data_IF_555262235943
#
_entry.id   IF_555262235943
#
_cell.length_a   1.000
_cell.length_b   1.000
_cell.length_c   1.000
_cell.angle_alpha   90.00
_cell.angle_beta   90.00
_cell.angle_gamma   90.00
#
_symmetry.space_group_name_H-M   'P 1'
#
loop_
_entity.id
_entity.type
_entity.pdbx_description
1 polymer ?
#
# COMPACT_ATOMS: atom_id res chain seq x y z
N UNK A 1 -4.43 22.46 -17.24
CA UNK A 1 -4.61 21.40 -18.16
C UNK A 1 -5.16 20.33 -17.40
N UNK A 2 -6.24 19.64 -17.15
CA UNK A 2 -6.65 18.46 -16.52
C UNK A 2 -5.56 17.42 -17.12
N UNK A 3 -5.68 16.34 -16.69
CA UNK A 3 -4.84 14.98 -17.42
C UNK A 3 -6.28 14.46 -17.69
N UNK A 4 -6.22 13.87 -18.79
CA UNK A 4 -7.80 13.23 -18.99
C UNK A 4 -8.14 11.37 -18.78
N UNK A 5 -6.88 10.92 -18.14
CA UNK A 5 -6.99 9.49 -18.05
C UNK A 5 -6.85 9.59 -16.08
N UNK A 6 -8.21 8.93 -15.82
CA UNK A 6 -8.53 8.11 -14.71
C UNK A 6 -7.10 7.70 -14.55
N UNK A 7 -6.75 8.24 -13.16
CA UNK A 7 -5.32 7.46 -12.32
C UNK A 7 -6.13 6.85 -10.83
N UNK A 8 -5.39 5.77 -11.07
CA UNK A 8 -5.46 4.32 -9.62
C UNK A 8 -4.16 5.40 -8.91
N UNK A 9 -4.59 5.69 -7.37
CA UNK A 9 -3.38 6.04 -6.75
C UNK A 9 -3.72 5.59 -5.49
N UNK A 10 -2.34 4.70 -4.88
CA UNK A 10 -2.05 4.04 -3.63
C UNK A 10 -1.53 4.92 -2.32
N UNK A 11 -2.00 5.46 -1.61
CA UNK A 11 -1.37 6.06 -0.54
C UNK A 11 -1.24 5.03 0.52
N UNK A 12 0.30 4.86 0.61
CA UNK A 12 0.72 4.15 1.96
C UNK A 12 1.20 4.86 2.83
N UNK A 13 0.60 4.81 4.39
CA UNK A 13 0.98 5.68 5.39
C UNK A 13 1.71 4.69 6.45
N UNK A 14 2.91 5.11 6.72
CA UNK A 14 3.93 4.02 7.69
C UNK A 14 3.93 4.62 9.17
N UNK A 15 3.73 6.02 9.25
CA UNK A 15 4.02 6.35 10.62
C UNK A 15 2.57 6.56 11.72
N UNK A 16 3.27 5.64 13.11
CA UNK A 16 2.50 5.01 13.69
C UNK A 16 1.79 6.40 14.82
N UNK A 17 2.27 7.58 14.24
CA UNK A 17 1.85 8.40 15.15
C UNK A 17 0.34 9.68 14.99
N UNK A 18 -0.66 8.41 14.13
CA UNK A 18 -1.67 9.03 13.60
C UNK A 18 -1.79 10.49 13.46
N UNK A 19 -2.98 11.31 13.56
CA UNK A 19 -2.98 12.90 13.78
C UNK A 19 -2.30 13.49 13.70
N UNK A 20 -1.12 13.33 14.97
CA UNK A 20 0.22 13.90 15.41
C UNK A 20 1.58 13.52 13.86
N UNK A 21 0.99 12.46 13.01
CA UNK A 21 1.96 12.20 12.09
C UNK A 21 2.44 13.69 11.01
N UNK A 22 3.34 14.39 11.15
CA UNK A 22 3.44 15.42 9.61
C UNK A 22 3.61 14.65 8.13
N UNK A 23 4.49 13.45 8.14
CA UNK A 23 4.04 12.31 7.20
C UNK A 23 2.43 11.93 6.64
N UNK A 24 1.65 11.84 7.48
CA UNK A 24 0.20 11.76 7.31
C UNK A 24 -0.18 13.12 6.56
N UNK A 25 -0.39 14.24 7.31
CA UNK A 25 -0.85 15.36 7.33
C UNK A 25 -0.01 16.21 5.00
N UNK A 26 1.24 15.49 5.26
CA UNK A 26 1.94 15.69 4.15
C UNK A 26 1.06 14.65 2.64
N UNK A 27 1.04 13.53 2.75
CA UNK A 27 0.22 12.63 2.19
C UNK A 27 -0.84 13.21 1.87
N UNK A 28 -2.04 13.59 2.47
CA UNK A 28 -3.30 14.13 2.56
C UNK A 28 -2.83 15.55 1.63
N UNK A 29 -2.06 16.48 1.77
CA UNK A 29 -1.88 17.51 1.15
C UNK A 29 -1.62 17.39 -0.40
N UNK A 30 -0.46 16.24 -0.46
CA UNK A 30 -0.39 15.76 -1.86
C UNK A 30 -1.57 15.02 -2.28
N UNK A 31 -2.81 14.05 -1.81
CA UNK A 31 -3.61 13.78 -2.82
C UNK A 31 -4.92 14.39 -2.83
N UNK A 32 -4.84 15.89 -1.74
CA UNK A 32 -5.71 16.97 -2.63
C UNK A 32 -5.09 17.73 -3.60
N UNK A 33 -4.17 17.71 -3.66
CA UNK A 33 -3.86 18.26 -5.33
C UNK A 33 -3.59 17.34 -6.22
N UNK A 34 -3.49 15.81 -6.51
CA UNK A 34 -3.53 15.34 -7.14
C UNK A 34 -5.28 15.30 -8.02
N UNK A 35 -6.19 15.34 -6.57
CA UNK A 35 -7.53 15.49 -6.75
C UNK A 35 -7.96 16.48 -7.79
N UNK A 36 -7.16 18.06 -7.75
CA UNK A 36 -7.51 18.87 -8.72
C UNK A 36 -6.83 18.80 -10.10
N UNK A 37 -5.42 17.80 -10.31
CA UNK A 37 -4.85 18.00 -11.56
C UNK A 37 -5.70 17.02 -12.17
N UNK A 38 -6.14 15.67 -11.72
CA UNK A 38 -6.92 14.66 -12.39
C UNK A 38 -7.71 14.54 -12.48
N UNK A 39 -8.72 14.14 -13.79
CA UNK A 39 -9.88 13.91 -13.89
C UNK A 39 -10.25 12.87 -13.22
N UNK A 40 -11.03 12.81 -11.71
CA UNK A 40 -11.81 11.45 -10.72
C UNK A 40 -10.75 10.53 -10.54
N UNK A 41 -9.51 10.77 -10.07
CA UNK A 41 -8.75 9.93 -9.64
C UNK A 41 -9.45 8.72 -8.45
N UNK A 42 -9.22 7.78 -8.54
CA UNK A 42 -9.44 6.55 -8.20
C UNK A 42 -8.38 6.56 -6.70
N UNK A 43 -8.52 6.99 -5.44
CA UNK A 43 -7.69 6.80 -4.26
C UNK A 43 -7.60 6.12 -3.30
N UNK A 44 -6.65 5.08 -2.60
CA UNK A 44 -6.62 4.27 -2.51
C UNK A 44 -6.18 4.20 -1.18
N UNK A 45 -6.26 3.57 0.56
CA UNK A 45 -5.18 4.04 1.44
C UNK A 45 -4.88 2.08 2.07
N UNK A 46 -3.73 2.44 1.88
CA UNK A 46 -2.59 1.66 2.98
C UNK A 46 -2.34 1.71 4.06
N UNK A 47 -2.85 1.18 5.55
CA UNK A 47 -2.38 1.81 6.57
C UNK A 47 -1.18 0.76 6.76
N UNK A 48 -0.20 1.16 7.35
CA UNK A 48 1.01 0.34 8.20
C UNK A 48 1.53 0.84 9.75
N UNK A 49 1.42 1.55 9.36
CA UNK A 49 2.12 2.51 10.91
C UNK A 49 0.95 2.00 12.54
N UNK A 50 -0.23 1.89 12.14
CA UNK A 50 -1.15 2.06 13.27
C UNK A 50 -1.97 0.64 12.84
N UNK A 51 -1.68 -0.53 11.96
CA UNK A 51 -2.22 -2.14 11.34
C UNK A 51 -0.87 -2.71 11.97
N UNK A 52 -1.42 -4.34 12.60
CA UNK A 52 -0.63 -4.97 13.02
C UNK A 52 0.02 -6.14 11.66
N UNK A 53 1.06 -5.61 10.81
CA UNK A 53 1.78 -5.78 9.54
C UNK A 53 2.64 -7.40 10.16
N UNK A 54 2.19 -8.48 10.00
CA UNK A 54 2.72 -9.43 10.12
C UNK A 54 4.43 -9.93 9.37
N UNK A 55 5.02 -9.93 10.70
CA UNK A 55 6.31 -10.30 9.92
C UNK A 55 6.54 -11.54 9.31
N UNK A 56 7.56 -11.37 8.28
CA UNK A 56 7.92 -12.70 7.16
C UNK A 56 8.47 -13.54 8.77
N UNK A 57 8.28 -15.10 7.99
CA UNK A 57 8.42 -16.32 8.71
C UNK A 57 8.77 -17.32 8.02
N UNK A 58 9.19 -18.45 8.80
CA UNK A 58 9.90 -19.80 7.66
C UNK A 58 8.10 -20.08 6.91
N UNK A 59 6.65 -20.05 7.59
CA UNK A 59 6.02 -20.62 6.39
C UNK A 59 5.24 -20.04 5.44
N UNK A 60 5.73 -18.36 5.44
CA UNK A 60 5.88 -17.56 5.05
C UNK A 60 6.66 -17.42 3.30
N UNK A 61 8.02 -17.77 3.91
CA UNK A 61 9.83 -18.00 3.04
C UNK A 61 8.81 -19.26 2.26
N UNK A 62 8.88 -20.61 2.89
CA UNK A 62 8.55 -21.85 2.21
C UNK A 62 6.95 -21.66 1.30
N UNK A 63 6.55 -21.10 1.41
CA UNK A 63 5.27 -20.47 0.74
C UNK A 63 5.28 -19.63 -0.77
N UNK A 64 6.12 -18.40 -0.41
CA UNK A 64 6.59 -17.74 -1.33
C UNK A 64 7.74 -18.54 -2.90
N UNK A 65 8.51 -19.51 -1.75
CA UNK A 65 9.37 -19.97 -2.89
C UNK A 65 8.91 -21.36 -3.89
N UNK A 66 7.34 -21.36 -3.29
CA UNK A 66 6.62 -22.85 -3.91
C UNK A 66 6.64 -22.11 -5.30
N UNK A 67 5.93 -22.94 -6.27
CA UNK A 67 5.49 -22.76 -7.77
C UNK A 67 4.36 -22.52 -7.42
N UNK A 68 3.19 -21.44 -8.07
CA UNK A 68 2.04 -21.35 -7.77
C UNK A 68 1.15 -22.87 -7.60
N UNK A 69 0.97 -23.52 -8.65
CA UNK A 69 0.93 -24.58 -8.91
C UNK A 69 0.58 -25.90 -7.91
N UNK A 70 2.06 -25.88 -6.63
CA UNK A 70 2.12 -26.63 -6.21
C UNK A 70 1.79 -26.21 -4.70
N UNK A 71 1.39 -24.99 -4.32
CA UNK A 71 0.74 -24.15 -3.16
C UNK A 71 -0.28 -24.83 -2.63
N UNK A 72 -0.13 -25.47 -1.23
CA UNK A 72 -1.23 -25.95 -0.09
C UNK A 72 -2.45 -24.63 0.18
N UNK A 73 -3.55 -25.25 0.92
CA UNK A 73 -4.42 -24.22 1.01
C UNK A 73 -3.53 -23.39 2.57
N UNK A 74 -2.88 -23.92 2.93
CA UNK A 74 -1.91 -23.26 4.03
C UNK A 74 -0.79 -22.40 3.76
N UNK A 75 -0.35 -22.54 2.76
CA UNK A 75 0.73 -21.49 1.87
C UNK A 75 0.47 -20.58 1.39
N UNK A 76 -1.16 -20.66 0.85
CA UNK A 76 -2.31 -19.59 0.29
C UNK A 76 -2.17 -18.81 1.18
N UNK A 77 -2.97 -19.46 2.45
CA UNK A 77 -2.82 -18.30 3.77
C UNK A 77 -2.27 -17.44 4.27
N UNK A 78 -1.07 -18.33 4.44
CA UNK A 78 0.28 -17.47 4.78
C UNK A 78 0.91 -16.55 3.75
N UNK A 79 0.16 -16.47 2.58
CA UNK A 79 0.65 -15.78 1.19
C UNK A 79 -0.41 -14.46 1.40
N UNK A 80 -1.59 -14.84 2.01
CA UNK A 80 -2.90 -13.82 1.64
C UNK A 80 -2.26 -12.58 1.80
N UNK A 81 -1.55 -11.75 3.47
CA UNK A 81 -1.75 -10.42 3.36
C UNK A 81 -0.50 -9.94 2.33
N UNK A 82 0.44 -10.89 2.08
CA UNK A 82 1.66 -10.33 0.75
C UNK A 82 0.59 -10.26 -0.58
N UNK A 83 0.05 -11.11 -0.86
CA UNK A 83 -0.95 -10.88 -2.17
C UNK A 83 -1.36 -9.89 -2.29
N UNK A 84 -1.82 -9.40 -0.99
CA UNK A 84 -2.99 -8.40 -1.36
C UNK A 84 -2.50 -6.79 -1.51
N UNK A 85 -1.25 -6.78 -0.34
CA UNK A 85 -0.04 -5.90 -0.81
C UNK A 85 0.56 -5.68 -2.19
N UNK A 86 1.02 -7.00 -2.79
CA UNK A 86 0.92 -6.96 -3.98
C UNK A 86 -0.08 -6.38 -5.01
N UNK A 87 -0.76 -6.66 -4.68
CA UNK A 87 -2.18 -6.60 -6.16
C UNK A 87 -2.74 -4.78 -5.82
N UNK A 88 -2.33 -4.61 -4.34
CA UNK A 88 -2.40 -2.89 -4.63
C UNK A 88 -1.74 -2.26 -5.22
N UNK A 89 -0.11 -2.45 -5.12
CA UNK A 89 0.90 -2.09 -6.07
C UNK A 89 0.91 -2.15 -7.03
N UNK A 90 0.61 -3.33 -7.68
CA UNK A 90 0.44 -3.68 -9.17
C UNK A 90 -0.88 -2.72 -9.75
N UNK A 91 -2.12 -2.47 -8.95
CA UNK A 91 -3.13 -1.77 -9.24
C UNK A 91 -2.92 -0.25 -9.71
N UNK A 92 -1.85 0.25 -8.92
CA UNK A 92 -1.93 1.73 -9.04
C UNK A 92 -1.03 2.22 -9.73
N UNK A 93 -1.52 3.36 -10.55
CA UNK A 93 0.04 4.46 -11.23
C UNK A 93 0.55 5.21 -10.61
N UNK A 94 0.18 5.29 -9.37
CA UNK A 94 0.89 6.49 -8.59
C UNK A 94 0.92 6.00 -7.34
N UNK A 95 1.87 5.74 -6.68
CA UNK A 95 1.86 5.01 -5.40
C UNK A 95 2.87 6.48 -4.45
N UNK A 96 2.12 6.69 -3.51
CA UNK A 96 2.37 7.73 -2.57
C UNK A 96 2.86 7.05 -1.03
N UNK A 97 3.95 7.25 -1.11
CA UNK A 97 4.80 6.58 0.51
C UNK A 97 4.96 7.79 1.13
N UNK A 98 3.66 7.87 2.85
CA UNK A 98 4.31 8.86 4.06
C UNK A 98 5.10 8.03 4.92
N UNK A 99 6.39 7.96 4.74
CA UNK A 99 7.04 7.36 5.92
C UNK A 99 7.96 8.73 6.64
N UNK A 100 7.82 8.49 7.49
CA UNK A 100 8.74 9.40 8.18
C UNK A 100 10.27 8.68 8.92
N UNK A 101 11.60 9.67 8.30
CA UNK A 101 12.41 9.08 8.83
C UNK A 101 12.67 9.85 10.21
N UNK A 102 12.84 9.08 10.72
CA UNK A 102 13.11 8.81 12.41
C UNK A 102 14.60 9.92 12.54
N UNK A 103 14.93 10.51 13.33
CA UNK A 103 16.26 10.91 13.81
C UNK A 103 17.17 10.11 14.73
#
# INVERSE_FOLDING_TARGET
>A
MKITEMKKVLVINASARGLKSHSRKLTEVFVNHLKSVYNSPVISFRELGNTNVPHINEKWINAAFKPETKRSVEDQEALKVSNAYISELREADIIVLGSVLAP
#
